data_IF_478044605526
#
_entry.id   IF_478044605526
#
_cell.length_a   1.000
_cell.length_b   1.000
_cell.length_c   1.000
_cell.angle_alpha   90.00
_cell.angle_beta   90.00
_cell.angle_gamma   90.00
#
_symmetry.space_group_name_H-M   'P 1'
#
loop_
_entity.id
_entity.type
_entity.pdbx_description
1 polymer ?
#
# COMPACT_ATOMS: atom_id res chain seq x y z
N UNK A 1 21.73 -1.64 2.96
CA UNK A 1 20.69 -3.05 2.77
C UNK A 1 20.31 -3.19 2.00
N UNK A 2 20.18 -4.85 1.42
CA UNK A 2 19.88 -5.68 0.64
C UNK A 2 18.21 -5.17 0.72
N UNK A 3 17.17 -5.16 -0.41
CA UNK A 3 15.67 -4.35 0.12
C UNK A 3 15.39 -5.88 0.19
N UNK A 4 15.62 -6.79 -0.06
CA UNK A 4 14.68 -8.40 0.18
C UNK A 4 15.23 -8.73 1.48
N UNK A 5 16.49 -8.58 1.83
CA UNK A 5 16.59 -8.95 3.21
C UNK A 5 15.56 -8.47 4.44
N UNK A 6 15.57 -6.84 4.29
CA UNK A 6 14.62 -6.20 4.79
C UNK A 6 13.37 -6.70 4.47
N UNK A 7 13.05 -7.35 3.92
CA UNK A 7 11.43 -7.50 3.23
C UNK A 7 11.52 -8.78 4.41
N UNK A 8 12.59 -9.33 3.83
CA UNK A 8 12.25 -10.81 5.01
C UNK A 8 12.20 -10.49 6.42
N UNK A 9 13.31 -9.63 6.93
CA UNK A 9 13.06 -9.21 8.42
C UNK A 9 11.61 -8.64 9.31
N UNK A 10 11.31 -7.93 8.08
CA UNK A 10 9.75 -6.95 8.35
C UNK A 10 8.95 -8.57 8.04
N UNK A 11 8.85 -9.25 7.73
CA UNK A 11 7.98 -10.74 7.88
C UNK A 11 7.82 -11.47 8.57
N UNK A 12 9.31 -11.49 9.27
CA UNK A 12 9.72 -12.08 10.55
C UNK A 12 8.95 -11.96 11.35
N UNK A 13 9.20 -10.71 12.02
CA UNK A 13 9.06 -9.70 12.89
C UNK A 13 6.73 -9.89 12.80
N UNK A 14 6.49 -9.43 11.58
CA UNK A 14 4.67 -9.81 11.19
C UNK A 14 4.61 -11.20 11.98
N UNK A 15 5.01 -11.99 11.49
CA UNK A 15 4.86 -13.05 11.60
C UNK A 15 4.38 -13.76 13.14
N UNK A 16 6.27 -13.10 14.05
CA UNK A 16 6.26 -13.23 15.28
C UNK A 16 5.06 -12.45 15.95
N UNK A 17 4.66 -11.22 15.87
CA UNK A 17 2.98 -10.35 16.52
C UNK A 17 2.01 -11.01 16.10
N UNK A 18 2.55 -11.43 15.31
CA UNK A 18 0.97 -12.67 14.82
C UNK A 18 0.38 -13.90 16.10
N UNK A 19 1.61 -14.50 16.54
CA UNK A 19 1.73 -15.75 17.38
C UNK A 19 1.65 -15.26 18.74
N UNK A 20 2.12 -14.02 19.30
CA UNK A 20 2.65 -13.57 20.43
C UNK A 20 1.10 -12.09 20.82
N UNK A 21 0.67 -12.61 22.34
CA UNK A 21 -0.46 -12.06 22.57
C UNK A 21 -0.11 -11.13 23.59
N UNK A 22 1.09 -10.55 23.66
CA UNK A 22 1.89 -9.56 25.02
C UNK A 22 1.79 -8.30 23.89
N UNK A 23 1.06 -7.75 25.30
CA UNK A 23 0.73 -6.19 24.47
C UNK A 23 2.14 -5.64 24.89
N UNK A 24 3.14 -6.14 25.63
CA UNK A 24 4.62 -4.91 25.81
C UNK A 24 5.29 -5.56 24.91
N UNK A 25 5.52 -6.55 24.14
CA UNK A 25 6.38 -6.36 22.98
C UNK A 25 5.70 -5.89 22.01
N UNK A 26 4.12 -5.78 21.70
CA UNK A 26 3.97 -4.77 20.39
C UNK A 26 4.22 -3.20 20.90
N UNK A 27 3.99 -2.79 22.29
CA UNK A 27 4.39 -1.42 22.06
C UNK A 27 6.00 -1.09 22.57
N UNK A 28 6.73 -2.23 22.71
CA UNK A 28 8.07 -1.88 22.18
C UNK A 28 8.26 -1.44 20.50
N UNK A 29 7.67 -2.55 19.67
CA UNK A 29 7.98 -2.53 18.05
C UNK A 29 7.12 -1.24 17.45
N UNK A 30 6.14 -0.54 18.28
CA UNK A 30 5.64 0.52 17.94
C UNK A 30 6.11 1.72 18.24
N UNK A 31 7.31 1.68 19.38
CA UNK A 31 8.37 2.56 19.94
C UNK A 31 9.38 2.71 18.78
N UNK A 32 10.16 1.50 18.73
CA UNK A 32 11.33 1.37 17.85
C UNK A 32 10.86 1.54 16.47
N UNK A 33 10.17 1.19 16.04
CA UNK A 33 8.96 1.71 14.13
C UNK A 33 9.19 3.65 14.55
N UNK A 34 8.45 3.99 15.46
CA UNK A 34 8.79 5.19 15.65
C UNK A 34 9.96 6.05 15.48
N UNK A 35 11.16 5.41 16.95
CA UNK A 35 12.13 6.09 16.38
C UNK A 35 12.75 6.19 15.50
N UNK A 36 12.73 4.55 14.68
CA UNK A 36 13.15 4.75 13.16
C UNK A 36 12.87 5.77 12.50
N UNK A 37 11.57 5.76 11.96
CA UNK A 37 11.02 7.03 11.44
C UNK A 37 11.24 8.19 11.52
N UNK A 38 11.38 8.54 12.68
CA UNK A 38 11.72 9.51 13.06
C UNK A 38 13.32 10.49 12.74
N UNK A 39 14.32 8.86 12.52
CA UNK A 39 15.62 9.35 12.08
C UNK A 39 15.61 9.32 10.28
N UNK A 40 14.41 9.21 10.17
CA UNK A 40 13.93 8.59 8.36
C UNK A 40 13.53 10.79 8.40
N UNK A 41 13.29 11.51 9.20
CA UNK A 41 12.31 12.65 8.44
C UNK A 41 11.09 12.77 7.75
N UNK A 42 9.73 11.63 8.51
CA UNK A 42 8.48 11.92 8.62
C UNK A 42 8.06 13.13 8.27
N UNK A 43 7.59 13.35 7.07
CA UNK A 43 6.90 14.73 7.41
C UNK A 43 5.65 14.45 8.20
N UNK A 44 5.18 15.64 8.95
CA UNK A 44 4.30 15.48 9.89
C UNK A 44 2.53 14.81 9.57
N UNK A 45 2.42 14.98 7.90
CA UNK A 45 1.15 14.74 7.21
C UNK A 45 1.00 13.72 7.08
N UNK A 46 2.35 12.83 6.94
CA UNK A 46 2.75 11.32 6.80
C UNK A 46 2.00 10.63 7.91
N UNK A 47 2.91 11.27 9.20
CA UNK A 47 2.42 10.80 9.91
C UNK A 47 1.20 10.84 11.19
N UNK A 48 -0.04 11.83 10.78
CA UNK A 48 -0.89 12.01 11.01
C UNK A 48 -1.78 10.76 10.15
N UNK A 49 -2.04 11.06 9.05
CA UNK A 49 -1.96 9.83 8.05
C UNK A 49 -2.09 8.42 8.53
N UNK A 50 -0.86 7.76 9.07
CA UNK A 50 -0.15 6.70 9.72
C UNK A 50 -1.22 6.11 10.48
N UNK A 51 -1.26 7.33 11.84
CA UNK A 51 -2.10 6.86 13.03
C UNK A 51 -4.12 7.10 12.38
N UNK A 52 -4.19 8.03 11.65
CA UNK A 52 -5.69 8.57 11.46
C UNK A 52 -6.31 7.12 10.42
N UNK A 53 -5.52 6.85 9.59
CA UNK A 53 -6.69 5.65 8.65
C UNK A 53 -6.68 4.39 9.24
N UNK A 54 -6.06 3.80 10.01
CA UNK A 54 -5.99 2.45 10.33
C UNK A 54 -7.06 2.74 12.20
N UNK A 55 -7.39 4.27 12.19
CA UNK A 55 -8.01 4.25 13.35
C UNK A 55 -9.22 3.27 13.32
N UNK A 56 -9.76 3.44 12.35
CA UNK A 56 -11.23 3.68 11.35
C UNK A 56 -11.53 1.36 11.86
N UNK A 57 -10.66 1.20 11.51
CA UNK A 57 -10.44 -0.84 11.59
C UNK A 57 -10.21 -0.88 12.98
N UNK A 58 -9.11 -0.41 13.66
CA UNK A 58 -9.00 -0.53 15.11
C UNK A 58 -10.24 -0.58 16.22
N UNK A 59 -10.69 0.71 15.51
CA UNK A 59 -11.81 0.78 16.89
C UNK A 59 -12.88 0.00 16.20
N UNK A 60 -13.49 -0.61 15.17
CA UNK A 60 -14.35 -1.83 14.72
C UNK A 60 -13.94 -3.20 15.56
N UNK A 61 -12.41 -3.16 16.12
CA UNK A 61 -12.17 -4.35 16.13
C UNK A 61 -11.86 -4.29 17.71
N UNK A 62 -11.31 -3.55 18.24
CA UNK A 62 -12.04 -3.65 20.15
C UNK A 62 -12.91 -2.95 20.51
N UNK A 63 -14.47 -2.32 19.87
CA UNK A 63 -15.22 -2.39 20.31
C UNK A 63 -15.96 -4.20 20.00
N UNK A 64 -15.57 -4.66 19.08
CA UNK A 64 -16.16 -5.89 18.99
C UNK A 64 -15.78 -7.01 19.94
N UNK A 65 -14.12 -6.69 20.16
CA UNK A 65 -13.71 -7.44 21.51
C UNK A 65 -14.44 -7.27 22.97
N UNK A 66 -14.86 -6.06 23.19
CA UNK A 66 -15.34 -5.19 24.00
C UNK A 66 -16.92 -5.70 24.42
N UNK A 67 -17.65 -6.56 23.16
CA UNK A 67 -19.21 -6.38 23.14
C UNK A 67 -19.13 -8.21 23.29
N UNK A 68 -18.61 -8.87 22.07
CA UNK A 68 -18.93 -10.08 21.84
C UNK A 68 -17.76 -11.31 22.49
N UNK A 69 -16.66 -10.93 22.66
CA UNK A 69 -15.62 -11.21 23.02
C UNK A 69 -14.80 -11.34 24.53
N UNK A 70 -12.90 -10.79 24.27
CA UNK A 70 -12.43 -11.29 25.18
C UNK A 70 -12.32 -10.40 25.97
N UNK A 71 -12.89 -9.37 26.09
CA UNK A 71 -12.93 -8.01 27.24
C UNK A 71 -12.29 -7.15 26.56
N UNK A 72 -11.34 -6.16 27.79
CA UNK A 72 -10.53 -4.66 27.46
C UNK A 72 -9.06 -5.16 27.18
N UNK A 73 -8.77 -6.60 27.58
CA UNK A 73 -7.77 -7.15 28.01
C UNK A 73 -7.28 -7.59 26.79
N UNK A 74 -8.15 -7.88 25.98
CA UNK A 74 -7.77 -8.77 24.67
C UNK A 74 -8.28 -7.68 23.53
N UNK A 75 -8.84 -6.91 23.61
CA UNK A 75 -9.48 -5.71 22.52
C UNK A 75 -8.14 -4.68 22.33
N UNK A 76 -7.43 -3.97 23.85
CA UNK A 76 -6.41 -3.36 23.41
C UNK A 76 -5.50 -4.32 22.90
N UNK A 77 -4.81 -5.71 23.34
CA UNK A 77 -3.79 -6.15 22.53
C UNK A 77 -3.93 -6.09 21.04
N UNK A 78 -5.27 -6.38 20.27
CA UNK A 78 -5.61 -6.44 19.27
C UNK A 78 -5.27 -4.76 18.78
N UNK A 79 -5.79 -3.68 19.18
CA UNK A 79 -5.69 -2.57 19.24
C UNK A 79 -4.29 -1.88 19.03
N UNK A 80 -3.28 -2.54 19.63
CA UNK A 80 -2.04 -2.10 19.86
C UNK A 80 -0.99 -2.78 18.63
N UNK A 81 -1.68 -4.11 18.27
CA UNK A 81 -1.34 -5.18 17.16
C UNK A 81 -1.57 -4.62 15.87
N UNK A 82 -2.35 -4.13 15.64
CA UNK A 82 -2.78 -3.07 14.14
C UNK A 82 -1.88 -2.12 14.03
N UNK A 83 -1.55 -1.56 15.16
CA UNK A 83 -0.52 -0.32 14.85
C UNK A 83 0.75 -1.12 15.04
N UNK A 84 1.05 -1.44 15.39
CA UNK A 84 2.39 -2.14 15.07
C UNK A 84 2.31 -3.06 13.86
N UNK A 85 1.64 -3.75 13.06
CA UNK A 85 1.59 -3.88 11.76
C UNK A 85 1.77 -2.64 10.82
N UNK A 86 1.02 -1.87 11.22
CA UNK A 86 0.87 -0.25 10.24
C UNK A 86 2.30 0.60 10.58
N UNK A 87 2.83 0.03 11.56
CA UNK A 87 4.44 1.15 11.29
C UNK A 87 5.02 0.13 11.28
N UNK A 88 5.16 -1.06 11.00
CA UNK A 88 6.37 -1.75 10.40
C UNK A 88 6.29 -1.67 8.89
N UNK A 89 4.92 -1.83 8.60
CA UNK A 89 5.15 -1.72 7.03
C UNK A 89 4.93 -0.18 6.53
N UNK A 90 4.84 0.83 7.56
CA UNK A 90 5.63 2.35 7.14
C UNK A 90 6.76 2.46 6.60
N UNK A 91 7.79 1.65 8.10
CA UNK A 91 9.22 1.50 8.12
C UNK A 91 9.58 1.02 6.68
N UNK A 92 9.34 -0.09 6.41
CA UNK A 92 9.37 -0.41 5.19
C UNK A 92 9.23 0.11 4.00
N UNK A 93 7.81 0.62 3.23
CA UNK A 93 7.87 1.03 2.63
C UNK A 93 8.22 2.87 2.03
N UNK A 94 8.30 3.48 3.55
CA UNK A 94 9.28 4.76 3.37
C UNK A 94 10.76 4.20 2.77
N UNK A 95 11.26 3.14 3.42
CA UNK A 95 12.96 2.78 3.34
C UNK A 95 13.43 2.16 1.97
N UNK A 96 12.52 1.34 1.34
CA UNK A 96 12.82 0.64 0.50
C UNK A 96 12.09 1.27 -0.96
N UNK A 97 12.52 1.47 -2.11
CA UNK A 97 11.96 1.72 -3.63
C UNK A 97 11.34 0.14 -4.12
N UNK A 98 10.33 0.26 -4.70
CA UNK A 98 9.34 -1.20 -5.08
C UNK A 98 10.22 -1.66 -6.46
N UNK A 99 11.07 -1.09 -7.21
CA UNK A 99 11.77 -1.60 -8.70
C UNK A 99 13.24 -2.27 -7.46
N UNK A 100 13.94 -1.64 -6.77
CA UNK A 100 14.93 -2.26 -6.21
C UNK A 100 14.88 -3.02 -5.38
N UNK A 101 13.93 -3.14 -4.92
CA UNK A 101 12.62 -4.88 -4.14
C UNK A 101 12.60 -5.86 -5.57
N UNK A 102 11.83 -5.92 -6.24
CA UNK A 102 11.53 -6.32 -7.67
C UNK A 102 12.87 -7.37 -8.14
N UNK A 103 13.81 -6.39 -8.40
CA UNK A 103 14.77 -6.97 -8.76
C UNK A 103 15.75 -7.80 -7.61
N UNK A 104 15.66 -7.58 -6.07
CA UNK A 104 16.76 -8.65 -5.28
C UNK A 104 15.42 -9.62 -5.04
N UNK A 105 14.34 -9.58 -5.52
CA UNK A 105 13.40 -11.25 -5.29
C UNK A 105 13.51 -11.73 -6.18
N UNK A 106 14.07 -11.09 -7.72
CA UNK A 106 14.35 -11.97 -8.75
C UNK A 106 15.93 -12.48 -8.02
N UNK A 107 17.02 -12.03 -7.44
CA UNK A 107 18.19 -12.34 -7.57
C UNK A 107 18.06 -13.24 -6.32
N UNK A 108 17.67 -12.64 -5.44
CA UNK A 108 17.99 -13.51 -3.81
C UNK A 108 17.06 -14.73 -3.47
N UNK A 109 15.37 -15.07 -4.06
CA UNK A 109 14.40 -15.79 -3.94
C UNK A 109 13.80 -16.11 -4.83
N UNK A 110 14.74 -16.46 -6.15
CA UNK A 110 15.23 -17.05 -7.25
C UNK A 110 13.28 -17.10 -8.09
N UNK A 111 12.66 -15.47 -8.10
CA UNK A 111 11.57 -15.10 -8.51
C UNK A 111 11.71 -15.25 -9.81
N UNK A 112 10.45 -15.71 -10.52
CA UNK A 112 10.77 -15.73 -11.94
C UNK A 112 10.91 -14.67 -12.66
N UNK A 113 11.86 -14.48 -13.17
CA UNK A 113 11.96 -13.09 -14.35
C UNK A 113 11.04 -12.58 -14.89
N UNK A 114 10.42 -13.45 -15.71
CA UNK A 114 9.19 -13.11 -16.10
C UNK A 114 8.01 -12.66 -15.44
N UNK A 115 7.79 -12.50 -14.30
CA UNK A 115 7.05 -12.40 -13.16
C UNK A 115 7.49 -10.88 -12.93
N UNK A 116 8.96 -10.77 -12.27
CA UNK A 116 9.68 -9.16 -12.12
C UNK A 116 9.15 -8.19 -13.07
N UNK A 117 9.80 -8.65 -14.58
CA UNK A 117 9.40 -7.38 -15.19
C UNK A 117 7.99 -7.37 -15.82
N UNK A 118 7.28 -8.28 -15.46
CA UNK A 118 5.46 -8.14 -15.96
C UNK A 118 4.97 -7.27 -14.66
N UNK A 119 5.34 -7.24 -13.52
CA UNK A 119 5.03 -6.50 -12.44
C UNK A 119 5.87 -5.02 -12.67
N UNK A 120 6.96 -4.61 -13.37
CA UNK A 120 7.50 -3.74 -13.63
C UNK A 120 7.05 -3.14 -14.64
N UNK A 121 6.57 -3.87 -15.46
CA UNK A 121 6.21 -3.02 -16.42
C UNK A 121 4.37 -2.29 -16.01
N UNK A 122 3.69 -3.22 -15.47
CA UNK A 122 2.56 -2.75 -14.98
C UNK A 122 2.97 -0.99 -14.63
N UNK A 123 3.54 -1.47 -12.94
CA UNK A 123 4.23 -0.62 -12.55
C UNK A 123 4.83 1.04 -13.40
N UNK A 124 5.31 0.93 -14.58
CA UNK A 124 5.43 2.09 -15.26
C UNK A 124 4.31 1.97 -16.28
N UNK A 125 3.36 1.22 -16.36
CA UNK A 125 2.16 1.73 -17.19
C UNK A 125 1.12 2.73 -16.45
N UNK A 126 1.06 2.31 -15.40
CA UNK A 126 0.26 2.91 -14.26
C UNK A 126 -0.25 4.68 -14.36
N UNK A 127 0.99 5.53 -14.57
CA UNK A 127 1.06 6.83 -14.86
C UNK A 127 0.65 7.47 -16.13
N UNK A 128 1.24 6.34 -17.10
CA UNK A 128 0.66 6.28 -18.53
C UNK A 128 -1.42 6.01 -18.57
N UNK A 129 -1.38 5.41 -18.09
CA UNK A 129 -3.25 4.93 -18.26
C UNK A 129 -3.97 6.60 -17.40
N UNK A 130 -2.78 7.21 -16.20
CA UNK A 130 -3.28 8.04 -15.54
C UNK A 130 -3.75 9.48 -16.66
N UNK A 131 -2.27 9.38 -17.35
CA UNK A 131 -2.29 10.71 -18.27
C UNK A 131 -3.34 10.02 -18.87
N UNK A 132 -3.61 9.13 -19.77
CA UNK A 132 -4.74 8.94 -21.18
C UNK A 132 -6.12 9.27 -20.79
N UNK A 133 -6.34 8.66 -19.41
CA UNK A 133 -7.59 8.84 -19.10
C UNK A 133 -7.97 10.64 -18.96
N UNK A 134 -6.69 11.26 -18.23
CA UNK A 134 -7.07 12.85 -17.93
C UNK A 134 -7.30 13.36 -19.95
N UNK A 135 -6.62 13.27 -20.52
CA UNK A 135 -6.65 13.33 -22.10
C UNK A 135 -8.01 13.24 -22.55
N UNK A 136 -8.18 11.56 -22.36
CA UNK A 136 -9.61 11.42 -22.58
C UNK A 136 -10.61 12.36 -22.04
N UNK A 137 -10.87 12.28 -20.64
CA UNK A 137 -11.77 12.87 -19.70
C UNK A 137 -11.83 14.71 -20.99
N UNK A 138 -10.78 15.32 -20.82
CA UNK A 138 -10.07 16.57 -21.26
C UNK A 138 -10.93 17.01 -22.92
N UNK A 139 -11.24 15.87 -23.73
CA UNK A 139 -11.22 15.47 -25.11
C UNK A 139 -12.95 15.15 -25.10
N UNK A 140 -13.19 14.83 -24.11
CA UNK A 140 -14.85 14.56 -24.17
C UNK A 140 -15.59 16.07 -23.44
N UNK A 141 -15.36 16.13 -22.06
CA UNK A 141 -15.27 18.00 -22.11
C UNK A 141 -15.62 19.01 -23.31
N UNK A 142 -14.33 19.26 -24.10
CA UNK A 142 -14.55 19.65 -25.44
C UNK A 142 -15.43 18.93 -26.40
N UNK A 143 -16.11 17.73 -26.28
CA UNK A 143 -17.53 17.22 -27.30
C UNK A 143 -18.62 17.56 -26.04
N UNK A 144 -18.67 18.27 -25.16
CA UNK A 144 -19.92 18.41 -25.07
C UNK A 144 -20.24 17.46 -23.45
N UNK A 145 -19.43 16.24 -23.75
CA UNK A 145 -19.83 14.96 -23.07
C UNK A 145 -19.30 14.90 -21.70
N UNK A 146 -19.87 14.85 -20.81
CA UNK A 146 -19.28 14.63 -19.41
C UNK A 146 -18.86 12.95 -19.13
N UNK A 147 -18.02 12.97 -19.33
CA UNK A 147 -17.53 11.36 -18.92
C UNK A 147 -17.40 10.80 -17.18
N UNK A 148 -18.51 10.58 -16.67
CA UNK A 148 -18.25 9.75 -15.48
C UNK A 148 -17.58 8.40 -15.18
N UNK A 149 -16.81 8.38 -14.33
CA UNK A 149 -15.56 6.82 -14.26
C UNK A 149 -16.75 5.80 -14.29
N UNK A 150 -17.76 5.63 -14.12
CA UNK A 150 -19.33 4.67 -14.40
C UNK A 150 -19.89 4.30 -15.67
N UNK A 151 -19.53 5.55 -16.65
CA UNK A 151 -20.13 4.98 -17.83
C UNK A 151 -19.61 4.23 -18.86
N UNK A 152 -20.61 3.38 -19.25
CA UNK A 152 -19.70 2.43 -20.48
C UNK A 152 -18.75 2.33 -21.55
N UNK A 153 -19.56 3.89 -21.48
CA UNK A 153 -18.41 4.79 -23.07
C UNK A 153 -16.83 5.01 -22.58
N UNK A 154 -16.34 4.66 -21.79
CA UNK A 154 -14.96 4.66 -21.26
C UNK A 154 -14.16 4.31 -21.33
N UNK A 155 -14.52 2.34 -21.64
CA UNK A 155 -13.95 1.22 -21.91
C UNK A 155 -13.69 1.40 -23.50
N UNK A 156 -14.96 1.71 -24.36
CA UNK A 156 -14.76 1.85 -25.67
C UNK A 156 -14.61 2.66 -26.49
N UNK A 157 -14.33 3.88 -25.85
CA UNK A 157 -13.63 5.15 -26.94
C UNK A 157 -11.91 5.04 -26.94
N UNK A 158 -11.36 4.89 -26.25
CA UNK A 158 -10.12 4.59 -26.98
C UNK A 158 -9.55 3.59 -28.32
N UNK A 159 -10.18 2.84 -27.99
CA UNK A 159 -10.28 1.71 -29.19
C UNK A 159 -10.81 2.77 -30.37
N UNK A 160 -11.78 3.42 -30.74
CA UNK A 160 -12.44 4.01 -31.92
C UNK A 160 -11.29 5.14 -32.43
N UNK A 161 -10.41 5.75 -31.53
CA UNK A 161 -9.31 6.83 -31.29
C UNK A 161 -8.40 6.47 -32.26
N UNK A 162 -7.75 5.07 -32.26
CA UNK A 162 -6.81 4.58 -32.69
C UNK A 162 -6.96 3.92 -34.08
N UNK A 163 -8.52 3.62 -34.51
CA UNK A 163 -8.88 4.01 -36.00
C UNK A 163 -8.75 4.79 -37.07
N UNK A 164 -8.63 6.25 -36.56
CA UNK A 164 -8.71 7.32 -36.85
C UNK A 164 -7.49 8.32 -37.38
N UNK A 165 -6.56 7.17 -37.80
CA UNK A 165 -5.17 7.60 -38.38
C UNK A 165 -5.31 8.37 -39.54
N UNK A 166 -4.66 9.34 -40.44
CA UNK A 166 -5.21 10.08 -41.58
C UNK A 166 -5.48 8.96 -42.68
N UNK A 167 -6.12 8.58 -43.32
CA UNK A 167 -6.13 7.93 -44.10
C UNK A 167 -5.42 8.80 -45.57
N UNK A 168 -4.35 8.36 -45.79
CA UNK A 168 -3.60 9.03 -46.96
C UNK A 168 -4.41 8.56 -48.43
#
# INVERSE_FOLDING_TARGET
MNPGLKLLLVIIIALEISFTTNLIVNLILIGFSIIYLLFHHITFKQFVGLVFWPFFPAIGLFVSQWLYGGGIDFGTILLTRIYAYVFLGATFTITTEFVELALTLEQDFALPSKFAYGVLAAFNLIPKIRQEVNVIQTAALMRGTVLHFWSPNYISKPSSLQFSGPKI
#
